data_IF_905157167538
#
_entry.id   IF_905157167538
#
_cell.length_a   1.000
_cell.length_b   1.000
_cell.length_c   1.000
_cell.angle_alpha   90.00
_cell.angle_beta   90.00
_cell.angle_gamma   90.00
#
_symmetry.space_group_name_H-M   'P 1'
#
loop_
_entity.id
_entity.type
_entity.pdbx_description
1 polymer ?
#
# COMPACT_ATOMS: atom_id res chain seq x y z
N UNK A 1 1.57 -8.23 -27.50
CA UNK A 1 2.66 -7.58 -26.78
C UNK A 1 2.30 -6.06 -25.91
N UNK A 2 1.61 -6.22 -25.01
CA UNK A 2 1.44 -5.18 -24.29
C UNK A 2 2.61 -4.18 -23.92
N UNK A 3 2.54 -2.93 -24.17
CA UNK A 3 3.19 -1.83 -24.70
C UNK A 3 3.58 -1.59 -23.01
N UNK A 4 5.11 -1.54 -22.80
CA UNK A 4 5.82 -1.30 -21.25
C UNK A 4 6.05 0.16 -21.13
N UNK A 5 4.51 0.98 -21.31
CA UNK A 5 5.08 2.60 -21.04
C UNK A 5 5.65 2.00 -19.12
N UNK A 6 6.93 2.77 -18.94
CA UNK A 6 7.00 3.32 -17.73
C UNK A 6 6.13 4.53 -17.82
N UNK A 7 5.37 4.40 -16.18
CA UNK A 7 4.55 5.18 -16.08
C UNK A 7 5.36 6.61 -15.48
N UNK A 8 4.55 7.64 -16.01
CA UNK A 8 5.63 9.56 -15.42
C UNK A 8 5.60 8.85 -14.20
N UNK A 9 6.75 9.92 -13.62
CA UNK A 9 7.04 9.35 -12.27
C UNK A 9 5.79 10.92 -11.49
N UNK A 10 5.04 10.36 -10.85
CA UNK A 10 3.94 11.09 -10.10
C UNK A 10 4.17 11.49 -8.55
N UNK A 11 3.68 12.62 -8.24
CA UNK A 11 3.38 12.62 -6.88
C UNK A 11 2.72 11.77 -5.97
N UNK A 12 2.92 11.65 -4.51
CA UNK A 12 2.12 11.10 -3.43
C UNK A 12 0.68 11.89 -3.58
N UNK A 13 -0.31 11.27 -3.04
CA UNK A 13 -1.29 12.20 -2.79
C UNK A 13 -0.49 12.68 -1.31
N UNK A 14 -1.83 14.20 -1.42
CA UNK A 14 -1.30 15.07 -0.45
C UNK A 14 -1.47 14.10 1.65
N UNK A 15 -2.12 14.08 1.63
CA UNK A 15 -2.22 13.31 2.40
C UNK A 15 -0.99 12.20 3.38
N UNK A 16 -0.48 11.61 2.38
CA UNK A 16 0.33 10.56 2.50
C UNK A 16 1.96 11.28 2.53
N UNK A 17 2.09 12.46 1.49
CA UNK A 17 3.10 13.19 1.68
C UNK A 17 3.14 14.13 2.70
N UNK A 18 2.15 14.76 3.39
CA UNK A 18 2.22 15.40 4.46
C UNK A 18 2.39 14.54 5.88
N UNK A 19 2.25 13.11 5.69
CA UNK A 19 2.53 12.15 6.60
C UNK A 19 4.57 11.93 6.33
N UNK A 20 4.66 11.82 5.52
CA UNK A 20 5.77 11.56 5.36
C UNK A 20 7.01 12.98 6.02
N UNK A 21 6.98 13.93 5.45
CA UNK A 21 7.73 15.53 5.57
C UNK A 21 7.19 15.35 7.25
N UNK A 22 6.05 15.34 7.79
CA UNK A 22 6.27 15.01 9.20
C UNK A 22 7.13 14.15 10.11
N UNK A 23 7.28 13.30 9.70
CA UNK A 23 7.95 12.05 10.35
C UNK A 23 9.23 12.15 10.14
N UNK A 24 9.85 12.77 8.52
CA UNK A 24 11.11 13.23 8.48
C UNK A 24 11.56 14.38 9.16
N UNK A 25 10.97 14.83 10.43
CA UNK A 25 11.52 15.78 11.62
C UNK A 25 12.18 15.01 12.42
N UNK A 26 11.60 13.78 12.41
CA UNK A 26 11.75 13.14 14.07
C UNK A 26 12.84 11.79 14.01
N UNK A 27 12.60 11.13 12.62
CA UNK A 27 13.18 9.80 11.96
C UNK A 27 13.82 10.29 10.37
N UNK A 28 14.51 9.41 10.93
CA UNK A 28 15.70 9.01 8.92
C UNK A 28 14.86 8.61 8.40
N UNK A 29 15.27 8.78 6.88
CA UNK A 29 14.17 8.32 5.97
C UNK A 29 14.51 6.63 5.71
N UNK A 30 15.79 6.05 6.29
CA UNK A 30 15.93 4.77 6.56
C UNK A 30 14.46 3.97 7.72
N UNK A 31 14.66 5.02 9.00
CA UNK A 31 13.76 4.29 9.54
C UNK A 31 11.99 4.56 9.57
N UNK A 32 12.08 5.21 8.54
CA UNK A 32 10.58 5.49 7.84
C UNK A 32 10.31 4.71 6.69
N UNK A 33 11.25 4.23 6.11
CA UNK A 33 11.48 3.06 4.91
C UNK A 33 10.75 1.52 5.88
N UNK A 34 12.05 1.33 7.12
CA UNK A 34 11.60 -0.16 7.68
C UNK A 34 10.38 -0.19 8.22
N UNK A 35 9.66 1.11 8.80
CA UNK A 35 8.77 0.62 9.22
C UNK A 35 7.55 0.40 7.99
N UNK A 36 7.72 1.20 7.07
CA UNK A 36 6.48 1.04 5.90
C UNK A 36 6.53 0.02 5.22
N UNK A 37 7.80 -0.83 5.15
CA UNK A 37 8.43 -2.22 4.80
C UNK A 37 8.47 -1.84 3.70
N UNK A 38 9.59 -0.69 3.26
CA UNK A 38 9.88 -0.34 1.70
C UNK A 38 11.57 0.14 1.41
N UNK A 39 12.06 0.04 0.52
CA UNK A 39 13.83 0.73 0.35
C UNK A 39 13.57 2.02 0.58
N UNK A 40 14.63 2.62 1.14
CA UNK A 40 15.19 3.72 1.24
C UNK A 40 15.00 4.85 0.33
N UNK A 41 15.61 4.18 -0.86
CA UNK A 41 15.10 4.72 -2.28
C UNK A 41 13.39 5.31 -2.67
N UNK A 42 12.91 4.72 -2.60
CA UNK A 42 11.66 4.62 -2.55
C UNK A 42 10.44 5.64 -1.74
N UNK A 43 11.68 5.94 -0.54
CA UNK A 43 10.97 6.98 0.35
C UNK A 43 11.79 8.23 -0.39
N UNK A 44 13.04 8.38 -0.84
CA UNK A 44 13.58 8.98 -0.99
C UNK A 44 13.23 10.25 -2.60
N UNK A 45 12.87 9.41 -3.09
CA UNK A 45 11.86 9.24 -4.80
C UNK A 45 10.58 9.52 -4.47
N UNK A 46 9.69 9.40 -3.45
CA UNK A 46 8.73 9.67 -3.27
C UNK A 46 8.74 11.26 -2.36
N UNK A 47 9.70 11.13 -1.68
CA UNK A 47 9.85 12.97 -1.33
C UNK A 47 10.19 13.87 -2.29
N UNK A 48 11.03 13.71 -3.65
CA UNK A 48 11.53 13.73 -4.84
C UNK A 48 10.14 14.09 -5.52
N UNK A 49 9.26 13.59 -5.22
CA UNK A 49 8.03 13.61 -6.23
C UNK A 49 8.20 12.39 -8.00
N UNK A 50 9.48 11.97 -7.89
CA UNK A 50 10.02 11.52 -8.76
C UNK A 50 9.54 9.81 -8.75
N UNK A 51 8.55 9.28 -7.71
CA UNK A 51 8.52 7.71 -7.59
C UNK A 51 8.12 7.42 -8.91
N UNK A 52 8.24 6.08 -10.25
CA UNK A 52 7.63 5.72 -11.25
C UNK A 52 6.34 4.37 -10.61
N UNK A 53 7.07 4.27 -9.63
CA UNK A 53 5.63 3.16 -8.89
C UNK A 53 4.29 3.18 -9.35
N UNK A 54 3.76 2.13 -8.25
CA UNK A 54 2.63 2.66 -8.09
C UNK A 54 2.47 3.27 -6.87
N UNK A 55 1.99 4.89 -6.90
CA UNK A 55 1.45 5.74 -5.64
C UNK A 55 0.44 5.51 -4.80
N UNK A 56 -0.41 4.92 -5.27
CA UNK A 56 -1.47 4.74 -4.97
C UNK A 56 -1.27 3.56 -3.87
N UNK A 57 -0.35 2.33 -3.81
CA UNK A 57 0.20 1.60 -3.31
C UNK A 57 0.95 2.13 -2.05
N UNK A 58 1.42 2.26 -2.37
CA UNK A 58 2.80 3.19 -1.96
C UNK A 58 1.74 4.28 -0.70
N UNK A 59 1.10 5.00 -1.35
CA UNK A 59 0.04 6.26 -0.33
C UNK A 59 -0.98 5.21 0.76
N UNK A 60 -1.73 3.97 0.11
CA UNK A 60 -2.29 3.18 1.35
C UNK A 60 -1.05 2.49 2.43
N UNK A 61 0.22 2.29 1.86
CA UNK A 61 1.07 1.29 2.86
C UNK A 61 1.11 2.93 3.87
N UNK A 62 1.71 3.68 3.50
CA UNK A 62 1.82 5.20 4.63
C UNK A 62 0.23 5.12 5.17
N UNK A 63 -0.01 5.28 4.61
CA UNK A 63 -1.51 5.93 5.60
C UNK A 63 -1.81 4.65 6.80
N UNK A 64 -1.66 3.71 6.13
CA UNK A 64 -1.62 2.25 7.05
C UNK A 64 -1.03 2.53 8.63
N UNK A 65 0.71 2.70 7.98
CA UNK A 65 1.35 2.75 9.32
C UNK A 65 1.94 4.12 9.33
N UNK A 66 1.39 5.56 9.37
CA UNK A 66 1.75 6.70 9.88
C UNK A 66 0.94 6.89 9.87
N UNK A 67 -0.56 7.34 9.53
CA UNK A 67 -1.62 7.86 9.45
C UNK A 67 -2.77 6.76 10.77
N UNK A 68 -2.38 5.60 11.12
CA UNK A 68 -2.92 4.15 11.39
C UNK A 68 -4.70 4.13 10.77
N UNK A 69 -4.44 4.48 9.53
CA UNK A 69 -5.96 4.24 8.84
C UNK A 69 -6.43 2.73 8.99
N UNK A 70 -7.75 2.74 9.53
CA UNK A 70 -7.89 1.29 9.53
C UNK A 70 -9.10 1.18 8.32
N UNK A 71 -9.62 0.16 8.18
CA UNK A 71 -10.50 -1.01 7.33
C UNK A 71 -11.42 -1.54 8.03
N UNK A 72 -12.68 -1.34 7.79
CA UNK A 72 -13.27 -3.14 7.97
C UNK A 72 -13.16 -4.21 7.10
N UNK A 73 -12.31 -5.36 7.57
CA UNK A 73 -11.81 -6.23 6.71
C UNK A 73 -13.22 -6.96 7.37
N UNK A 74 -14.24 -8.06 6.49
CA UNK A 74 -15.29 -9.17 6.88
C UNK A 74 -14.57 -10.47 7.20
N UNK A 75 -12.92 -10.51 7.38
CA UNK A 75 -12.58 -11.66 7.81
C UNK A 75 -12.58 -11.77 8.92
N UNK A 76 -11.07 -10.23 9.11
CA UNK A 76 -10.50 -10.30 10.30
C UNK A 76 -10.74 -8.81 11.09
N UNK A 77 -11.95 -8.29 10.92
CA UNK A 77 -12.74 -7.16 11.80
C UNK A 77 -11.99 -6.11 11.28
N UNK A 78 -11.67 -5.20 12.14
CA UNK A 78 -11.19 -3.38 11.67
C UNK A 78 -9.55 -3.94 12.06
N UNK A 79 -8.74 -3.86 11.08
CA UNK A 79 -7.69 -3.65 11.21
C UNK A 79 -6.84 -2.55 10.30
N UNK A 80 -5.86 -2.33 9.86
CA UNK A 80 -5.03 -1.07 9.36
C UNK A 80 -4.91 -1.36 7.50
N UNK A 81 -5.24 -0.30 7.06
CA UNK A 81 -4.57 -0.28 5.73
C UNK A 81 -3.36 -1.17 5.27
N UNK A 82 -2.13 -1.22 6.28
CA UNK A 82 -1.11 -1.95 5.93
C UNK A 82 -1.51 -3.02 5.99
N UNK A 83 -2.15 -3.58 7.31
CA UNK A 83 -2.19 -5.05 7.41
C UNK A 83 -3.15 -5.41 5.98
N UNK A 84 -4.05 -5.15 5.58
CA UNK A 84 -5.65 -5.02 4.59
C UNK A 84 -4.69 -5.13 3.35
N UNK A 85 -3.50 -4.69 2.98
CA UNK A 85 -2.44 -4.66 1.77
C UNK A 85 -1.63 -5.92 2.18
N UNK A 86 -1.20 -6.43 3.30
CA UNK A 86 -0.58 -7.46 3.27
C UNK A 86 -1.01 -8.52 2.79
N UNK A 87 -2.13 -8.71 3.30
CA UNK A 87 -3.19 -9.84 3.43
C UNK A 87 -3.73 -10.04 1.98
N UNK A 88 -3.86 -9.29 1.15
CA UNK A 88 -3.89 -9.16 -0.18
C UNK A 88 -2.81 -9.71 -1.04
N UNK A 89 -1.87 -8.82 -0.69
CA UNK A 89 -0.60 -9.50 -1.37
C UNK A 89 -0.19 -10.55 -1.36
N UNK A 90 -0.24 -11.37 -0.29
CA UNK A 90 0.17 -12.90 0.00
C UNK A 90 -0.70 -13.99 -1.05
N UNK A 91 0.22 -14.66 -1.02
CA UNK A 91 0.28 -16.20 -2.11
C UNK A 91 -1.67 -16.45 -1.66
N UNK A 92 -2.08 -17.28 -2.62
CA UNK A 92 -3.26 -18.21 -2.32
C UNK A 92 -2.55 -19.23 -1.95
N UNK A 93 -2.98 -20.16 -0.35
CA UNK A 93 -2.26 -21.08 0.32
C UNK A 93 -3.84 -22.10 0.91
N UNK A 94 -4.17 -22.80 0.35
CA UNK A 94 -5.10 -23.95 0.83
C UNK A 94 -5.21 -24.89 2.13
N UNK A 95 -4.16 -24.36 2.43
CA UNK A 95 -3.93 -25.38 4.21
C UNK A 95 -4.00 -24.41 5.50
N UNK A 96 -4.60 -23.30 5.15
CA UNK A 96 -4.85 -22.22 6.05
C UNK A 96 -6.26 -21.82 5.36
N UNK A 97 -7.28 -22.39 6.25
CA UNK A 97 -8.74 -21.52 6.18
C UNK A 97 -9.09 -20.33 5.57
N UNK A 98 -8.20 -19.83 7.38
CA UNK A 98 -8.41 -18.49 7.01
C UNK A 98 -8.23 -17.55 5.68
N UNK A 99 -6.84 -18.13 5.53
CA UNK A 99 -6.27 -17.59 3.96
C UNK A 99 -7.05 -18.07 3.06
N UNK A 100 -7.64 -19.22 2.70
CA UNK A 100 -8.99 -19.57 1.86
C UNK A 100 -9.89 -18.49 2.11
N UNK A 101 -10.78 -18.21 3.26
CA UNK A 101 -11.57 -17.23 3.62
C UNK A 101 -11.26 -15.77 3.05
N UNK A 102 -9.58 -14.95 3.62
CA UNK A 102 -9.43 -13.87 3.25
C UNK A 102 -9.23 -13.71 1.32
N UNK A 103 -8.62 -14.22 0.98
CA UNK A 103 -8.79 -14.66 -0.75
C UNK A 103 -9.55 -14.75 -1.33
N UNK A 104 -11.03 -15.54 -0.85
CA UNK A 104 -12.28 -15.22 -1.92
C UNK A 104 -12.93 -13.93 -0.88
N UNK A 105 -13.02 -13.57 0.01
CA UNK A 105 -13.46 -12.31 0.44
C UNK A 105 -12.64 -11.02 -0.30
N UNK A 106 -11.47 -10.84 -0.18
CA UNK A 106 -10.40 -9.65 -1.26
C UNK A 106 -11.28 -10.22 -2.86
N UNK A 107 -11.43 -10.71 -3.19
CA UNK A 107 -12.16 -10.55 -4.85
C UNK A 107 -13.09 -9.90 -5.01
N UNK A 108 -13.67 -9.55 -4.24
CA UNK A 108 -15.30 -9.21 -4.38
C UNK A 108 -15.31 -7.63 -3.26
N UNK A 109 -14.26 -7.60 -2.59
CA UNK A 109 -14.14 -6.44 -1.54
C UNK A 109 -13.78 -5.55 -2.21
N UNK A 110 -14.93 -4.01 -1.28
CA UNK A 110 -14.96 -3.02 -2.01
C UNK A 110 -12.89 -2.12 -1.73
N UNK A 111 -12.56 -2.85 -0.74
CA UNK A 111 -10.93 -2.11 -0.59
C UNK A 111 -10.08 -2.93 -0.93
N UNK A 112 -10.10 -3.75 -2.18
CA UNK A 112 -9.11 -4.20 -3.10
C UNK A 112 -9.31 -3.57 -4.38
N UNK A 113 -8.56 -2.48 -4.55
CA UNK A 113 -8.24 -2.18 -6.18
C UNK A 113 -7.95 -2.91 -6.82
N UNK A 114 -7.35 -4.05 -7.07
CA UNK A 114 -7.91 -4.56 -7.83
C UNK A 114 -9.12 -5.81 -8.20
N UNK A 115 -9.86 -5.55 -7.20
CA UNK A 115 -11.10 -6.60 -7.83
C UNK A 115 -12.01 -5.87 -8.51
N UNK A 116 -12.30 -4.58 -8.96
CA UNK A 116 -12.59 -4.02 -10.14
C UNK A 116 -11.13 -3.91 -11.03
N UNK A 117 -11.78 -5.15 -12.36
CA UNK A 117 -10.55 -5.15 -13.55
C UNK A 117 -10.16 -4.27 -13.68
N UNK A 118 -8.77 -3.82 -13.98
CA UNK A 118 -8.23 -3.01 -14.92
C UNK A 118 -9.16 -2.88 -15.84
N UNK A 119 -9.46 -1.33 -15.73
CA UNK A 119 -10.74 -0.39 -16.66
C UNK A 119 -10.15 0.73 -16.79
N UNK A 120 -8.92 1.37 -17.59
CA UNK A 120 -8.50 2.42 -18.61
C UNK A 120 -8.15 3.41 -17.71
#
# INVERSE_FOLDING_TARGET
MASNKTPPARALPQDAMAALVHFKATHTQAEIARRIGVSDGTISNALKGRYIGNVDRLAERIRGELLKKTVDCPILGQITSRICQDEREKPFHTANPVRVQLWRACKTCPNNPLSKGDQS
#
